data_IF_916952524191
#
_entry.id   IF_916952524191
#
_cell.length_a   1.000
_cell.length_b   1.000
_cell.length_c   1.000
_cell.angle_alpha   90.00
_cell.angle_beta   90.00
_cell.angle_gamma   90.00
#
_symmetry.space_group_name_H-M   'P 1'
#
loop_
_entity.id
_entity.type
_entity.pdbx_description
1 polymer ?
#
# COMPACT_ATOMS: atom_id res chain seq x y z
N UNK A 1 11.19 -36.09 17.35
CA UNK A 1 10.74 -35.54 16.04
C UNK A 1 11.10 -33.98 16.41
N UNK A 2 11.57 -33.48 15.75
CA UNK A 2 11.14 -31.73 15.53
C UNK A 2 10.42 -31.08 14.71
N UNK A 3 9.70 -30.01 14.86
CA UNK A 3 8.52 -29.56 14.77
C UNK A 3 9.14 -28.59 13.57
N UNK A 4 8.86 -29.27 12.10
CA UNK A 4 9.09 -28.75 11.09
C UNK A 4 8.01 -27.00 10.78
N UNK A 5 8.94 -26.34 11.20
CA UNK A 5 8.87 -24.71 11.27
C UNK A 5 8.48 -24.36 9.44
N UNK A 6 7.21 -24.67 9.28
CA UNK A 6 6.88 -24.14 8.02
C UNK A 6 7.30 -22.73 7.32
N UNK A 7 8.94 -22.74 6.91
CA UNK A 7 8.81 -21.67 6.26
C UNK A 7 8.14 -21.47 5.12
N UNK A 8 6.55 -19.98 5.04
CA UNK A 8 6.22 -19.77 4.33
C UNK A 8 7.16 -19.18 3.26
N UNK A 9 7.04 -19.21 1.77
CA UNK A 9 7.99 -18.77 0.69
C UNK A 9 8.17 -17.14 1.14
N UNK A 10 8.96 -16.50 1.37
CA UNK A 10 8.93 -15.05 1.63
C UNK A 10 8.53 -14.39 0.00
N UNK A 11 7.44 -13.90 0.66
CA UNK A 11 6.56 -13.50 -0.08
C UNK A 11 7.10 -11.90 -0.11
N UNK A 12 7.72 -11.88 -1.90
CA UNK A 12 8.35 -10.47 -2.04
C UNK A 12 7.38 -9.35 -1.77
N UNK A 13 7.39 -8.44 -0.76
CA UNK A 13 6.95 -7.33 -0.74
C UNK A 13 7.66 -5.79 -1.60
N UNK A 14 6.72 -5.73 -2.07
CA UNK A 14 6.83 -4.23 -2.85
C UNK A 14 6.19 -2.77 -1.72
N UNK A 15 6.94 -2.21 -1.39
CA UNK A 15 7.10 -0.74 -0.50
C UNK A 15 7.27 0.52 -1.49
N UNK A 16 6.20 0.93 -1.42
CA UNK A 16 5.78 2.18 -2.15
C UNK A 16 6.12 3.35 -1.09
N UNK A 17 6.78 4.66 -1.19
CA UNK A 17 6.49 5.70 -0.49
C UNK A 17 6.77 7.14 -0.91
N UNK A 18 5.10 7.78 -0.68
CA UNK A 18 4.89 8.83 -1.13
C UNK A 18 5.56 10.16 -0.15
N UNK A 19 6.26 10.73 -0.11
CA UNK A 19 6.79 12.20 0.39
C UNK A 19 5.55 13.44 0.06
N UNK A 20 4.62 13.86 1.31
CA UNK A 20 3.63 14.54 1.06
C UNK A 20 4.04 16.13 1.72
N UNK A 21 5.80 16.15 2.01
CA UNK A 21 5.20 17.16 3.15
C UNK A 21 5.09 18.71 2.78
N UNK A 22 5.57 18.87 1.15
CA UNK A 22 5.29 20.19 0.74
C UNK A 22 3.79 20.60 0.38
N UNK A 23 3.07 19.35 -0.58
CA UNK A 23 1.63 19.46 -0.56
C UNK A 23 0.78 19.38 1.03
N UNK A 24 1.22 19.38 2.29
CA UNK A 24 0.51 19.33 3.53
C UNK A 24 1.06 20.53 4.09
N UNK A 25 2.30 20.83 4.17
CA UNK A 25 2.64 22.19 4.62
C UNK A 25 1.85 23.42 3.83
N UNK A 26 1.79 23.37 2.56
CA UNK A 26 1.07 24.11 1.72
C UNK A 26 -0.17 24.21 1.95
N UNK A 27 -0.90 23.22 2.62
CA UNK A 27 -2.39 23.06 2.73
C UNK A 27 -3.03 22.89 1.79
N UNK A 28 -2.61 22.16 0.81
CA UNK A 28 -3.43 21.95 -0.85
C UNK A 28 -3.92 20.23 -0.67
N UNK A 29 -3.28 19.69 -0.10
CA UNK A 29 -3.62 17.96 -0.22
C UNK A 29 -4.45 17.40 1.00
N UNK A 30 -5.12 16.70 0.49
CA UNK A 30 -6.48 16.16 1.29
C UNK A 30 -6.18 14.30 1.13
N UNK A 31 -5.90 14.22 2.67
CA UNK A 31 -5.35 12.72 2.44
C UNK A 31 -6.89 11.62 2.63
N UNK A 32 -7.70 12.17 3.11
CA UNK A 32 -9.14 11.11 2.87
C UNK A 32 -9.31 10.95 1.69
N UNK A 33 -9.25 12.15 0.80
CA UNK A 33 -9.74 11.86 -0.49
C UNK A 33 -8.78 11.24 -1.43
N UNK A 34 -7.28 11.38 -0.62
CA UNK A 34 -6.07 10.38 -1.75
C UNK A 34 -6.21 9.22 -1.30
N UNK A 35 -6.03 8.39 -0.11
CA UNK A 35 -6.62 7.12 0.32
C UNK A 35 -7.18 6.93 -0.25
N UNK A 36 -8.87 7.19 -0.38
CA UNK A 36 -9.83 6.59 -0.95
C UNK A 36 -9.57 6.58 -2.62
N UNK A 37 -8.97 7.38 -3.23
CA UNK A 37 -8.98 7.23 -4.12
C UNK A 37 -7.59 6.36 -4.87
N UNK A 38 -6.47 6.06 -3.90
CA UNK A 38 -5.76 4.91 -4.03
C UNK A 38 -6.49 3.55 -3.87
N UNK A 39 -7.45 3.89 -2.81
CA UNK A 39 -8.27 2.19 -2.79
C UNK A 39 -9.22 1.83 -3.65
N UNK A 40 -9.54 2.85 -4.68
CA UNK A 40 -10.74 2.22 -5.88
C UNK A 40 -10.20 2.38 -7.05
N UNK A 41 -8.29 3.08 -7.23
CA UNK A 41 -7.76 3.25 -8.52
C UNK A 41 -6.43 2.41 -8.79
N UNK A 42 -5.93 1.88 -7.50
CA UNK A 42 -5.05 0.75 -7.35
C UNK A 42 -5.55 -0.87 -8.18
N UNK A 43 -4.98 -1.23 -9.54
CA UNK A 43 -4.99 -2.30 -9.47
C UNK A 43 -4.22 -3.17 -9.56
N UNK A 44 -4.61 -5.00 -8.79
CA UNK A 44 -3.98 -5.41 -8.47
C UNK A 44 -4.75 -6.53 -9.74
N UNK A 45 -3.78 -7.37 -10.57
CA UNK A 45 -4.26 -7.75 -11.45
C UNK A 45 -5.11 -7.77 -12.47
N UNK A 46 -5.02 -6.38 -12.71
CA UNK A 46 -6.16 -5.32 -13.55
C UNK A 46 -7.51 -5.33 -13.72
N UNK A 47 -7.48 -5.31 -12.08
CA UNK A 47 -9.02 -5.29 -11.69
C UNK A 47 -8.85 -4.27 -10.29
N UNK A 48 -9.54 -3.53 -10.57
CA UNK A 48 -9.92 -2.25 -9.59
C UNK A 48 -10.27 -3.04 -8.18
N UNK A 49 -10.56 -1.90 -7.06
CA UNK A 49 -10.89 -2.56 -5.80
C UNK A 49 -10.90 -3.95 -5.28
N UNK A 50 -10.33 -4.63 -5.79
CA UNK A 50 -9.62 -6.11 -5.36
C UNK A 50 -8.15 -6.13 -4.36
N UNK A 51 -8.15 -5.11 -3.44
CA UNK A 51 -6.94 -4.68 -2.14
C UNK A 51 -6.97 -5.93 -1.44
N UNK A 52 -8.16 -6.29 -0.95
CA UNK A 52 -7.96 -7.68 -0.12
C UNK A 52 -6.77 -7.57 1.13
N UNK A 53 -5.94 -8.50 1.47
CA UNK A 53 -4.98 -8.51 2.22
C UNK A 53 -3.86 -8.45 1.27
N UNK A 54 -3.92 -8.18 0.37
CA UNK A 54 -2.46 -7.67 -1.07
C UNK A 54 -1.96 -6.83 -0.75
N UNK A 55 -2.89 -5.42 -1.00
CA UNK A 55 -2.06 -4.13 -0.48
C UNK A 55 -2.36 -3.59 0.94
N UNK A 56 -1.86 -2.85 1.39
CA UNK A 56 -1.79 -2.11 2.07
C UNK A 56 -1.52 -0.96 2.25
N UNK A 57 -2.62 -0.36 2.65
CA UNK A 57 -2.21 1.58 2.52
C UNK A 57 -2.11 2.28 3.87
N UNK A 58 -0.75 2.91 4.30
CA UNK A 58 -1.07 2.69 5.71
C UNK A 58 -0.57 4.75 5.35
N UNK A 59 -1.13 5.65 5.88
CA UNK A 59 -1.15 7.06 6.18
C UNK A 59 -0.44 7.39 7.49
N UNK A 60 0.65 7.98 7.65
CA UNK A 60 1.37 8.52 8.28
C UNK A 60 2.06 10.04 8.49
N UNK A 61 1.26 11.16 9.24
CA UNK A 61 1.33 12.22 8.94
C UNK A 61 1.33 13.10 7.80
N UNK A 62 2.74 12.87 6.72
CA UNK A 62 3.18 13.35 5.37
C UNK A 62 3.43 12.10 4.54
N UNK A 63 3.28 11.47 5.20
CA UNK A 63 3.69 9.91 4.28
C UNK A 63 2.59 9.35 3.97
N UNK A 64 2.17 8.69 2.83
CA UNK A 64 1.68 7.66 2.04
C UNK A 64 2.70 6.31 2.07
N UNK A 65 2.23 4.96 2.73
CA UNK A 65 3.33 3.79 2.38
C UNK A 65 2.30 3.03 1.94
N UNK A 66 2.46 2.63 0.89
CA UNK A 66 2.04 1.57 -0.29
C UNK A 66 2.58 0.22 0.28
N UNK A 67 2.29 -1.10 0.86
CA UNK A 67 2.78 -2.16 0.66
C UNK A 67 1.97 -3.32 -0.20
N UNK A 68 2.52 -3.42 -1.52
CA UNK A 68 1.82 -4.97 -1.71
C UNK A 68 2.98 -6.53 -1.76
N UNK A 69 2.22 -7.40 -1.47
CA UNK A 69 2.75 -8.48 -1.57
C UNK A 69 2.66 -9.02 -3.41
N UNK A 70 2.12 -8.53 -3.93
CA UNK A 70 2.17 -8.62 -5.67
C UNK A 70 2.31 -7.28 -6.48
N UNK A 71 2.78 -7.87 -8.01
CA UNK A 71 3.03 -6.38 -8.82
C UNK A 71 1.62 -5.60 -9.14
N UNK A 72 2.12 -4.19 -9.42
CA UNK A 72 0.78 -3.46 -9.99
C UNK A 72 0.87 -3.70 -11.16
N UNK A 73 -0.50 -3.61 -11.89
CA UNK A 73 0.03 -3.62 -13.39
C UNK A 73 -0.76 -2.59 -13.91
#
# INVERSE_FOLDING_TARGET
MVPQKDKKPKQTTWKFNLDLSYPIEDGTFDFGNFEQFLREKIKVNGKTRNLGNVVHIDCFKNKIMVVSEKTFL
#
